data_IF_951708671667
#
_entry.id   IF_951708671667
#
_cell.length_a   1.000
_cell.length_b   1.000
_cell.length_c   1.000
_cell.angle_alpha   90.00
_cell.angle_beta   90.00
_cell.angle_gamma   90.00
#
_symmetry.space_group_name_H-M   'P 1'
#
loop_
_entity.id
_entity.type
_entity.pdbx_description
1 polymer ?
#
# COMPACT_ATOMS: atom_id res chain seq x y z
N UNK A 1 -6.70 -56.33 8.98
CA UNK A 1 -5.30 -56.47 8.69
C UNK A 1 -5.23 -56.04 7.72
N UNK A 2 -4.33 -54.68 7.29
CA UNK A 2 -3.81 -53.80 6.69
C UNK A 2 -2.94 -54.40 5.39
N UNK A 3 -2.82 -54.09 4.30
CA UNK A 3 -1.84 -54.57 3.34
C UNK A 3 -0.52 -54.30 3.63
N UNK A 4 0.81 -55.05 3.46
CA UNK A 4 1.73 -55.11 4.23
C UNK A 4 3.10 -54.68 3.03
N UNK A 5 2.23 -55.79 1.67
CA UNK A 5 3.34 -55.87 0.64
C UNK A 5 4.49 -55.04 0.28
N UNK A 6 4.63 -53.44 0.67
CA UNK A 6 5.66 -52.73 0.33
C UNK A 6 6.24 -52.32 1.81
N UNK A 7 6.04 -52.73 3.35
CA UNK A 7 6.43 -52.49 4.44
C UNK A 7 5.60 -51.15 4.76
N UNK A 8 4.10 -50.97 4.13
CA UNK A 8 3.51 -49.61 4.52
C UNK A 8 2.59 -49.45 6.38
N UNK A 9 2.58 -50.96 6.89
CA UNK A 9 2.25 -51.16 8.16
C UNK A 9 3.50 -51.22 8.98
N UNK A 10 4.66 -50.83 8.58
CA UNK A 10 5.69 -51.10 9.35
C UNK A 10 6.56 -49.35 9.63
N UNK A 11 5.49 -48.60 10.86
CA UNK A 11 6.02 -47.58 11.26
C UNK A 11 7.44 -47.16 11.69
N UNK A 12 8.10 -46.53 11.18
CA UNK A 12 9.60 -46.19 11.38
C UNK A 12 9.73 -46.29 12.94
N UNK A 13 11.13 -46.18 13.01
CA UNK A 13 11.29 -46.91 14.61
C UNK A 13 11.36 -45.55 15.18
N UNK A 14 12.22 -44.80 14.33
CA UNK A 14 13.13 -43.45 14.94
C UNK A 14 11.76 -42.11 14.53
N UNK A 15 10.21 -42.81 14.21
CA UNK A 15 8.83 -41.24 14.37
C UNK A 15 8.37 -41.50 15.73
N UNK A 16 9.04 -40.05 15.68
CA UNK A 16 8.60 -39.44 17.25
C UNK A 16 7.99 -38.57 17.22
N UNK A 17 7.60 -37.86 18.15
CA UNK A 17 6.43 -36.63 17.92
C UNK A 17 5.71 -36.57 17.18
N UNK A 18 4.82 -37.77 16.51
CA UNK A 18 3.87 -37.17 15.36
C UNK A 18 2.57 -36.84 16.05
N UNK A 19 1.99 -35.65 15.20
CA UNK A 19 1.40 -34.55 15.26
C UNK A 19 0.12 -35.13 14.00
N UNK A 20 0.30 -35.35 13.34
CA UNK A 20 -0.74 -35.68 12.29
C UNK A 20 -0.05 -36.80 11.28
N UNK A 21 -0.91 -38.07 10.73
CA UNK A 21 -0.62 -38.87 9.92
C UNK A 21 -1.20 -39.07 8.43
N UNK A 22 -0.97 -39.23 7.57
CA UNK A 22 -1.66 -39.76 6.90
C UNK A 22 -1.53 -40.92 5.71
N UNK A 23 -2.92 -42.03 5.48
CA UNK A 23 -2.10 -42.98 5.09
C UNK A 23 -2.84 -43.03 3.37
N UNK A 24 -2.07 -43.73 2.64
CA UNK A 24 -2.26 -43.89 1.60
C UNK A 24 -2.74 -45.36 0.85
N UNK A 25 -3.00 -46.06 -0.25
CA UNK A 25 -3.03 -47.32 -0.25
C UNK A 25 -1.96 -48.31 -0.60
N UNK A 26 -0.57 -47.43 -0.93
CA UNK A 26 0.47 -48.67 -0.72
C UNK A 26 1.74 -47.47 0.23
N UNK A 27 1.47 -46.49 0.72
CA UNK A 27 2.13 -45.86 1.45
C UNK A 27 1.99 -44.93 2.85
N UNK A 28 2.36 -44.44 3.72
CA UNK A 28 2.19 -43.30 5.20
C UNK A 28 2.93 -42.46 5.15
N UNK A 29 2.31 -41.24 5.47
CA UNK A 29 3.20 -39.96 5.88
C UNK A 29 2.66 -39.86 7.44
N UNK A 30 3.78 -39.05 7.91
CA UNK A 30 3.65 -38.65 9.27
C UNK A 30 4.21 -37.22 9.56
N UNK A 31 3.50 -36.51 10.22
CA UNK A 31 3.91 -35.02 10.44
C UNK A 31 4.81 -35.13 11.93
N UNK A 32 5.56 -34.54 11.85
CA UNK A 32 5.99 -34.15 13.40
C UNK A 32 5.97 -32.97 14.15
N UNK A 33 5.35 -33.28 15.38
CA UNK A 33 5.36 -31.47 15.72
C UNK A 33 6.55 -30.51 15.43
N UNK A 34 8.07 -30.97 15.22
CA UNK A 34 8.83 -30.34 14.96
C UNK A 34 8.61 -29.79 13.18
N UNK A 35 7.37 -29.78 12.72
CA UNK A 35 7.27 -29.75 11.16
C UNK A 35 8.07 -30.67 9.61
N UNK A 36 8.74 -31.88 10.61
CA UNK A 36 9.20 -32.86 9.75
C UNK A 36 7.95 -33.66 8.81
N UNK A 37 8.13 -34.19 7.82
CA UNK A 37 7.38 -35.34 7.01
C UNK A 37 8.34 -36.26 7.04
N UNK A 38 7.97 -37.28 7.64
CA UNK A 38 8.37 -39.18 7.37
C UNK A 38 7.26 -39.79 6.69
N UNK A 39 7.92 -40.56 5.24
CA UNK A 39 7.26 -41.18 4.67
C UNK A 39 7.43 -42.46 4.50
N UNK A 40 6.68 -43.17 4.70
CA UNK A 40 7.02 -44.87 4.32
C UNK A 40 6.10 -45.77 3.99
N UNK A 41 7.04 -46.93 3.16
CA UNK A 41 5.96 -48.27 2.02
C UNK A 41 6.39 -47.51 0.93
N UNK A 42 5.49 -48.18 -0.17
CA UNK A 42 6.06 -47.88 -1.29
C UNK A 42 6.58 -46.79 -1.77
N UNK A 43 7.90 -46.67 -3.14
CA UNK A 43 8.45 -45.96 -3.18
C UNK A 43 8.90 -46.19 -4.39
N UNK A 44 7.91 -46.96 -5.50
CA UNK A 44 8.30 -47.60 -6.61
C UNK A 44 8.20 -46.89 -7.84
N UNK A 45 7.31 -45.00 -7.52
CA UNK A 45 6.93 -44.16 -8.23
C UNK A 45 7.35 -43.01 -7.65
N UNK A 46 8.17 -43.25 -6.43
CA UNK A 46 8.66 -41.56 -5.84
C UNK A 46 7.18 -41.46 -4.63
N UNK A 47 6.59 -42.30 -4.20
CA UNK A 47 5.24 -42.27 -3.18
C UNK A 47 5.54 -41.95 -2.07
N UNK A 48 6.72 -42.33 -1.84
CA UNK A 48 7.46 -42.17 -0.67
C UNK A 48 8.86 -41.11 0.09
N UNK A 49 8.55 -40.39 -1.60
CA UNK A 49 9.54 -39.03 -1.87
C UNK A 49 8.43 -38.16 -0.76
N UNK A 50 9.04 -37.38 -0.05
CA UNK A 50 8.96 -36.76 0.39
C UNK A 50 9.74 -35.02 -0.75
N UNK A 51 8.86 -34.03 -0.81
CA UNK A 51 9.05 -33.37 -1.84
C UNK A 51 10.41 -32.43 -1.00
N UNK A 52 11.63 -32.39 -1.81
CA UNK A 52 12.76 -32.14 -1.21
C UNK A 52 13.31 -31.74 0.27
N UNK A 53 13.92 -32.30 1.20
CA UNK A 53 14.40 -31.49 2.72
C UNK A 53 13.74 -30.09 3.03
N UNK A 54 12.93 -30.54 3.68
CA UNK A 54 12.27 -28.88 3.64
C UNK A 54 13.03 -27.86 4.32
N UNK A 55 14.54 -27.90 4.26
CA UNK A 55 15.34 -26.91 5.04
C UNK A 55 14.51 -26.86 6.76
N UNK A 56 14.54 -25.34 7.00
CA UNK A 56 13.63 -24.60 8.18
C UNK A 56 12.21 -24.42 7.78
N UNK A 57 11.75 -24.52 6.43
CA UNK A 57 10.45 -24.49 6.47
C UNK A 57 9.54 -26.00 6.92
N UNK A 58 8.39 -25.73 7.91
CA UNK A 58 7.39 -26.72 8.30
C UNK A 58 6.62 -27.32 7.53
N UNK A 59 6.35 -28.32 7.19
CA UNK A 59 5.02 -28.71 7.14
C UNK A 59 3.76 -28.41 8.39
N UNK A 60 3.00 -28.00 8.14
CA UNK A 60 1.59 -27.73 8.57
C UNK A 60 0.58 -28.92 8.78
N UNK A 61 0.79 -29.92 7.42
CA UNK A 61 -0.07 -30.80 7.51
C UNK A 61 -0.14 -31.65 5.86
N UNK A 62 -0.24 -33.02 6.48
CA UNK A 62 0.63 -34.16 5.18
C UNK A 62 -1.35 -34.90 4.53
N UNK A 63 -1.43 -34.48 3.15
CA UNK A 63 -2.44 -35.73 2.61
C UNK A 63 -1.99 -36.55 2.00
N UNK A 64 -2.04 -37.68 1.97
CA UNK A 64 -1.90 -39.33 1.64
C UNK A 64 -2.81 -39.40 0.67
N UNK A 65 -3.21 -38.91 -1.18
CA UNK A 65 -4.28 -39.69 -1.52
C UNK A 65 -3.88 -40.99 -2.09
N UNK A 66 -4.94 -41.27 -2.92
CA UNK A 66 -5.69 -42.43 -3.91
C UNK A 66 -6.34 -42.12 -5.18
N UNK A 67 -6.09 -42.54 -6.27
CA UNK A 67 -6.62 -42.85 -7.44
C UNK A 67 -7.68 -41.25 -7.83
N UNK A 68 -6.28 -40.57 -8.66
CA UNK A 68 -7.16 -39.59 -9.23
C UNK A 68 -7.58 -39.60 -10.57
N UNK A 69 -9.02 -40.39 -11.05
CA UNK A 69 -9.39 -40.72 -12.31
C UNK A 69 -8.47 -41.29 -13.54
N UNK A 70 -8.34 -42.51 -13.38
CA UNK A 70 -7.83 -42.86 -14.92
C UNK A 70 -8.27 -44.78 -13.82
N UNK A 71 -8.47 -45.77 -14.96
CA UNK A 71 -9.33 -46.87 -14.76
C UNK A 71 -7.87 -47.80 -14.32
N UNK A 72 -7.00 -47.49 -15.12
CA UNK A 72 -5.58 -48.22 -14.66
C UNK A 72 -4.44 -47.45 -14.21
N UNK A 73 -4.46 -46.77 -13.85
CA UNK A 73 -3.20 -45.92 -12.86
C UNK A 73 -3.38 -46.10 -11.34
N UNK A 74 -2.66 -46.91 -11.21
CA UNK A 74 -2.23 -47.33 -9.79
C UNK A 74 -1.64 -45.95 -8.72
N UNK A 75 -1.75 -45.14 -9.73
CA UNK A 75 -0.74 -43.98 -8.69
C UNK A 75 -1.28 -43.07 -7.48
N UNK A 76 -0.60 -43.41 -6.79
CA UNK A 76 -0.73 -42.65 -5.60
C UNK A 76 0.08 -41.47 -5.40
N UNK A 77 -0.21 -40.71 -4.50
CA UNK A 77 0.11 -38.97 -4.45
C UNK A 77 0.53 -38.59 -3.50
N UNK A 78 1.94 -37.74 -2.66
CA UNK A 78 1.71 -37.37 -1.28
C UNK A 78 1.85 -35.65 -1.56
N UNK A 79 0.49 -35.32 -0.91
CA UNK A 79 0.54 -33.55 -0.40
C UNK A 79 0.86 -33.14 0.35
N UNK A 80 2.28 -32.20 0.82
CA UNK A 80 2.54 -31.70 2.18
C UNK A 80 1.42 -30.27 1.45
N UNK A 81 1.09 -29.47 3.21
CA UNK A 81 1.03 -27.66 2.89
C UNK A 81 1.66 -27.40 3.95
N UNK A 82 2.74 -26.33 3.59
CA UNK A 82 4.03 -26.32 4.35
C UNK A 82 3.93 -24.61 5.01
N UNK A 83 3.98 -24.57 6.10
CA UNK A 83 4.15 -23.24 6.32
C UNK A 83 5.89 -22.84 6.34
N UNK A 84 6.05 -21.84 5.64
CA UNK A 84 6.93 -20.75 5.28
C UNK A 84 7.18 -20.22 6.65
N UNK A 85 8.25 -20.11 7.54
CA UNK A 85 8.28 -18.88 8.29
C UNK A 85 8.24 -17.47 7.58
N UNK A 86 7.25 -16.71 8.39
CA UNK A 86 7.84 -15.33 7.90
C UNK A 86 9.66 -14.92 7.86
N UNK A 87 10.07 -14.04 6.81
CA UNK A 87 11.75 -14.32 6.78
C UNK A 87 12.33 -15.27 6.23
N UNK A 88 11.73 -16.21 5.56
CA UNK A 88 12.15 -17.15 4.71
C UNK A 88 12.88 -16.59 3.50
N UNK A 89 12.38 -16.27 2.49
CA UNK A 89 12.83 -15.38 1.72
C UNK A 89 12.56 -14.57 1.91
N UNK A 90 13.71 -13.54 1.13
CA UNK A 90 13.93 -12.06 1.19
C UNK A 90 12.58 -11.56 0.93
N UNK A 91 12.41 -10.00 1.78
CA UNK A 91 11.03 -9.36 1.40
C UNK A 91 11.05 -8.69 -0.17
N UNK A 92 9.65 -9.18 -0.46
CA UNK A 92 9.49 -8.05 -1.84
C UNK A 92 8.55 -6.82 -1.60
N UNK A 93 9.03 -5.38 -2.13
CA UNK A 93 8.03 -4.49 -1.68
C UNK A 93 7.11 -4.50 -2.98
N UNK A 94 5.57 -5.12 -2.62
CA UNK A 94 4.46 -4.44 -3.29
C UNK A 94 4.13 -3.24 -3.76
N UNK A 95 4.29 -2.32 -3.05
CA UNK A 95 3.86 -0.61 -3.16
C UNK A 95 3.41 -0.23 -2.58
N UNK A 96 2.85 0.93 -2.47
CA UNK A 96 3.07 1.87 -3.98
C UNK A 96 3.78 2.47 -4.86
N UNK A 97 3.86 1.63 -5.84
CA UNK A 97 5.07 2.86 -6.78
C UNK A 97 4.46 4.01 -7.29
N UNK A 98 3.34 4.81 -6.92
CA UNK A 98 2.88 6.14 -7.60
C UNK A 98 1.90 6.22 -6.09
N UNK A 99 2.15 7.55 -6.25
CA UNK A 99 0.75 8.32 -4.93
C UNK A 99 0.49 9.45 -5.43
N UNK A 100 -0.43 10.51 -5.07
CA UNK A 100 -0.80 11.20 -5.35
C UNK A 100 -1.45 11.93 -3.88
N UNK A 101 -1.62 13.22 -3.85
CA UNK A 101 -1.56 14.09 -2.77
C UNK A 101 -2.00 15.65 -3.00
N UNK A 102 -2.49 16.18 -2.18
CA UNK A 102 -2.42 17.84 -2.31
C UNK A 102 -2.03 18.61 -1.00
N UNK A 103 -1.43 19.78 -1.30
CA UNK A 103 -0.60 20.63 -0.58
C UNK A 103 -1.54 20.96 0.74
N UNK A 104 -0.70 20.65 1.78
CA UNK A 104 -1.69 21.06 3.57
C UNK A 104 -3.01 19.89 3.63
N UNK A 105 -3.24 18.98 2.47
CA UNK A 105 -4.35 18.20 2.88
C UNK A 105 -3.96 16.88 3.70
N UNK A 106 -4.85 16.07 4.19
CA UNK A 106 -4.26 14.79 4.52
C UNK A 106 -4.35 13.91 3.71
N UNK A 107 -2.73 13.12 3.89
CA UNK A 107 -2.21 12.37 2.86
C UNK A 107 -2.42 11.05 3.78
N UNK A 108 -2.54 9.81 3.12
CA UNK A 108 -2.15 8.32 3.87
C UNK A 108 -1.89 7.75 2.52
N UNK A 109 -1.21 6.48 2.95
CA UNK A 109 -1.01 5.47 2.03
C UNK A 109 -0.13 4.08 2.62
N UNK A 110 0.11 3.20 2.49
CA UNK A 110 0.67 1.91 3.02
C UNK A 110 1.12 1.50 2.42
N UNK A 111 2.58 0.94 2.64
CA UNK A 111 3.53 0.25 2.25
C UNK A 111 2.93 -1.21 1.97
N UNK A 112 2.96 -2.24 1.54
CA UNK A 112 2.57 -3.65 1.05
C UNK A 112 4.31 -4.46 0.58
N UNK A 113 4.55 -5.60 1.89
CA UNK A 113 5.50 -6.47 1.62
C UNK A 113 4.92 -7.10 1.67
N UNK A 114 5.72 -8.28 0.64
CA UNK A 114 5.40 -9.74 0.64
C UNK A 114 6.36 -10.82 1.78
N UNK A 115 6.71 -11.75 1.46
CA UNK A 115 7.58 -12.87 2.47
C UNK A 115 8.41 -12.30 4.24
N UNK A 116 7.21 -11.32 4.58
CA UNK A 116 7.57 -10.78 5.72
C UNK A 116 9.31 -10.22 6.14
N UNK A 117 9.16 -8.64 6.74
CA UNK A 117 9.53 -7.78 6.84
C UNK A 117 9.79 -7.34 8.50
N UNK A 118 11.29 -7.73 8.94
CA UNK A 118 11.50 -7.26 9.88
C UNK A 118 11.57 -5.83 10.44
N UNK A 119 12.34 -4.96 9.44
CA UNK A 119 12.39 -4.07 9.19
C UNK A 119 11.79 -3.33 8.06
N UNK A 120 10.58 -2.01 7.52
CA UNK A 120 10.28 -1.60 7.10
C UNK A 120 10.94 0.29 7.19
N UNK A 121 11.46 0.72 6.25
CA UNK A 121 12.19 1.80 6.51
C UNK A 121 11.35 3.08 4.60
N UNK A 122 10.90 4.26 5.14
CA UNK A 122 11.02 5.23 3.69
C UNK A 122 11.79 6.39 4.57
N UNK A 123 12.67 6.66 3.27
CA UNK A 123 13.43 8.10 3.03
C UNK A 123 12.85 9.09 1.88
N UNK A 124 13.31 10.14 2.08
CA UNK A 124 13.19 10.93 0.84
C UNK A 124 11.66 11.43 0.97
N UNK A 125 11.13 11.26 1.94
CA UNK A 125 9.69 11.98 2.38
C UNK A 125 9.64 13.24 1.91
N UNK A 126 7.97 14.22 1.58
CA UNK A 126 8.55 15.50 1.61
C UNK A 126 8.02 15.64 3.06
N UNK A 127 8.70 17.39 3.32
CA UNK A 127 8.16 17.65 4.77
C UNK A 127 6.45 17.68 5.10
N UNK A 128 6.28 17.01 6.43
CA UNK A 128 4.91 17.09 7.39
C UNK A 128 4.22 15.96 6.64
N UNK A 129 5.18 14.81 6.11
CA UNK A 129 4.80 13.39 6.09
C UNK A 129 5.68 12.72 6.68
N UNK A 130 5.17 11.90 7.25
CA UNK A 130 5.88 10.43 8.33
C UNK A 130 5.62 9.40 7.48
N UNK A 131 6.38 8.42 7.99
CA UNK A 131 6.03 6.80 7.95
C UNK A 131 6.74 6.42 9.26
N UNK A 132 5.21 6.01 9.56
CA UNK A 132 5.14 4.89 10.89
C UNK A 132 5.83 3.30 10.76
N UNK A 133 7.06 2.65 10.85
CA UNK A 133 7.57 1.19 11.01
C UNK A 133 6.92 0.10 11.28
N UNK A 134 6.09 0.50 12.54
CA UNK A 134 4.69 -0.38 13.20
C UNK A 134 3.77 -0.71 11.77
N UNK A 135 3.07 0.10 11.32
CA UNK A 135 1.86 -0.28 10.41
C UNK A 135 1.94 0.12 9.36
N UNK A 136 3.32 0.01 8.89
CA UNK A 136 3.99 0.56 7.23
C UNK A 136 2.95 1.49 6.87
N UNK A 137 2.88 2.57 7.70
CA UNK A 137 1.91 3.71 7.07
C UNK A 137 2.85 4.65 6.76
N UNK A 138 2.72 5.72 5.99
CA UNK A 138 3.20 6.84 5.32
C UNK A 138 1.78 8.15 5.85
N UNK A 139 1.96 8.82 6.57
CA UNK A 139 1.12 9.98 6.42
C UNK A 139 1.76 11.15 6.95
N UNK A 140 0.37 11.66 7.16
CA UNK A 140 0.56 13.59 7.35
C UNK A 140 -0.16 14.34 6.32
N UNK A 141 0.69 15.91 6.42
CA UNK A 141 0.02 16.99 5.94
C UNK A 141 1.33 17.70 5.11
N UNK A 142 1.65 17.21 3.67
CA UNK A 142 2.45 17.62 2.99
C UNK A 142 2.83 19.07 3.38
N UNK A 143 3.98 20.05 3.88
CA UNK A 143 4.23 21.19 3.32
C UNK A 143 4.80 21.77 2.21
N UNK A 144 5.14 21.14 1.27
CA UNK A 144 5.64 20.98 -0.13
C UNK A 144 5.17 20.12 -1.00
N UNK A 145 5.03 21.17 -2.27
CA UNK A 145 4.45 20.52 -3.45
C UNK A 145 5.97 20.24 -4.69
N UNK A 146 5.51 19.13 -5.21
CA UNK A 146 6.34 18.80 -6.08
C UNK A 146 6.62 17.03 -6.45
N UNK A 147 7.02 17.02 -7.08
CA UNK A 147 7.44 15.41 -7.39
C UNK A 147 8.73 15.04 -6.99
N UNK A 148 8.38 13.86 -5.97
CA UNK A 148 8.99 13.32 -4.84
C UNK A 148 10.00 11.91 -5.21
N UNK A 149 10.88 10.97 -4.93
CA UNK A 149 11.11 10.24 -5.15
C UNK A 149 11.40 9.42 -3.81
N UNK A 150 10.30 8.47 -3.13
CA UNK A 150 10.38 8.00 -1.74
C UNK A 150 11.12 6.34 -1.85
N UNK A 151 12.26 6.42 -1.28
CA UNK A 151 12.74 5.04 -1.10
C UNK A 151 12.51 4.33 -0.29
N UNK A 152 12.05 3.20 -0.60
CA UNK A 152 10.72 2.30 0.22
C UNK A 152 12.15 0.89 0.55
N UNK A 153 12.52 0.66 2.12
CA UNK A 153 13.50 -0.37 1.84
C UNK A 153 12.78 -1.34 3.20
N UNK A 154 12.72 -2.63 2.90
CA UNK A 154 12.48 -3.49 3.49
C UNK A 154 13.57 -4.50 4.08
N UNK A 155 13.34 -5.00 5.11
CA UNK A 155 14.92 -6.23 5.50
C UNK A 155 14.25 -7.21 6.26
N UNK A 156 14.50 -8.02 6.17
CA UNK A 156 14.80 -9.40 7.06
C UNK A 156 15.87 -10.32 7.47
N UNK A 157 15.77 -11.11 7.50
CA UNK A 157 16.94 -12.20 7.71
C UNK A 157 17.47 -12.75 6.79
N UNK A 158 16.74 -12.85 5.98
CA UNK A 158 17.33 -13.56 4.28
C UNK A 158 17.26 -12.89 3.86
N UNK A 159 17.33 -11.35 3.51
CA UNK A 159 17.82 -10.69 2.68
C UNK A 159 17.19 -9.42 2.63
N UNK A 160 17.37 -8.19 1.58
CA UNK A 160 16.37 -7.32 1.75
C UNK A 160 15.27 -6.87 0.40
N UNK A 161 14.76 -5.62 0.54
CA UNK A 161 14.46 -5.38 -1.14
C UNK A 161 14.38 -4.07 -1.03
N UNK A 162 14.59 -3.38 -1.68
CA UNK A 162 14.26 -1.98 -2.43
C UNK A 162 13.53 -1.35 -3.45
N UNK A 163 12.79 -0.51 -3.26
CA UNK A 163 11.18 0.09 -4.42
C UNK A 163 11.33 1.71 -4.05
N UNK A 164 11.02 2.30 -5.49
CA UNK A 164 10.64 3.56 -4.86
C UNK A 164 9.71 4.00 -5.34
N UNK A 165 8.72 5.25 -4.80
CA UNK A 165 7.53 5.33 -4.40
C UNK A 165 7.65 6.86 -5.24
N UNK A 166 6.85 7.23 -6.67
CA UNK A 166 6.69 8.41 -6.87
C UNK A 166 5.71 9.12 -6.02
N UNK A 167 5.89 9.88 -5.35
CA UNK A 167 4.75 11.09 -4.95
C UNK A 167 4.65 11.99 -5.81
N UNK A 168 3.40 12.31 -6.26
CA UNK A 168 2.85 13.63 -6.59
C UNK A 168 2.19 14.50 -5.76
N UNK A 169 2.78 15.86 -5.07
CA UNK A 169 1.94 16.73 -4.42
C UNK A 169 1.69 18.06 -4.92
N UNK A 170 0.38 17.34 -5.82
CA UNK A 170 -0.23 19.28 -6.42
C UNK A 170 -0.61 19.96 -5.61
N UNK A 171 -0.60 21.52 -6.23
CA UNK A 171 -1.24 22.57 -5.78
C UNK A 171 -2.94 22.50 -5.88
N UNK A 172 -3.74 23.05 -5.14
CA UNK A 172 -5.11 22.98 -5.68
C UNK A 172 -5.04 24.11 -6.55
N UNK A 173 -5.64 23.76 -8.12
CA UNK A 173 -5.62 25.13 -8.99
C UNK A 173 -6.91 26.10 -8.26
N UNK A 174 -6.29 27.57 -8.39
CA UNK A 174 -7.01 28.21 -7.76
C UNK A 174 -8.16 28.50 -8.96
N UNK A 175 -9.12 28.49 -7.88
CA UNK A 175 -10.87 29.09 -8.64
C UNK A 175 -11.46 30.22 -8.06
N UNK A 176 -11.88 30.77 -8.97
CA UNK A 176 -12.99 31.97 -8.49
C UNK A 176 -14.14 31.44 -9.09
N UNK A 177 -15.06 32.25 -8.26
CA UNK A 177 -16.30 32.32 -8.29
C UNK A 177 -17.21 33.82 -8.08
N UNK A 178 -16.62 34.83 -9.51
CA UNK A 178 -17.18 36.30 -9.71
C UNK A 178 -17.68 35.89 -11.26
N UNK A 179 -18.78 36.55 -10.84
CA UNK A 179 -19.86 37.69 -11.85
C UNK A 179 -18.73 37.78 -13.18
N UNK A 180 -18.79 38.13 -14.34
CA UNK A 180 -18.07 38.81 -15.95
C UNK A 180 -17.95 40.11 -15.20
N UNK A 181 -19.45 40.74 -14.87
CA UNK A 181 -19.35 41.85 -14.64
C UNK A 181 -20.42 41.83 -13.31
N UNK A 182 -19.86 42.82 -11.94
CA UNK A 182 -20.33 43.18 -11.06
C UNK A 182 -21.27 44.42 -11.14
N UNK A 183 -22.30 44.42 -11.20
CA UNK A 183 -22.73 46.38 -11.93
C UNK A 183 -22.83 46.68 -9.54
N UNK A 184 -22.63 48.31 -9.92
CA UNK A 184 -22.42 48.58 -9.07
C UNK A 184 -22.71 49.97 -8.94
N UNK A 185 -23.91 50.77 -7.90
CA UNK A 185 -24.51 52.02 -7.94
C UNK A 185 -23.38 53.54 -7.34
N UNK A 186 -23.51 54.65 -8.31
CA UNK A 186 -22.75 55.35 -7.70
C UNK A 186 -22.88 56.19 -6.12
N UNK A 187 -21.86 56.19 -4.99
CA UNK A 187 -21.90 56.85 -4.11
C UNK A 187 -22.61 55.60 -2.83
N UNK A 188 -23.36 54.56 -3.41
CA UNK A 188 -24.04 53.80 -3.04
C UNK A 188 -23.25 52.79 -2.07
N UNK A 189 -23.06 52.63 -0.92
CA UNK A 189 -21.96 51.39 0.10
C UNK A 189 -22.15 50.37 -0.90
N UNK A 190 -20.79 49.76 -1.34
CA UNK A 190 -20.86 48.31 -1.66
C UNK A 190 -20.07 47.59 -0.41
N UNK A 191 -20.47 46.01 -0.41
CA UNK A 191 -19.64 44.56 0.10
C UNK A 191 -19.73 43.67 -0.64
N UNK A 192 -18.81 42.76 -1.34
CA UNK A 192 -19.00 42.08 -1.89
C UNK A 192 -18.12 40.94 -1.84
N UNK A 193 -18.19 39.71 -1.08
CA UNK A 193 -17.38 39.22 -0.99
C UNK A 193 -16.69 37.85 -2.38
N UNK A 194 -15.64 38.13 -2.32
CA UNK A 194 -15.22 37.35 -4.09
C UNK A 194 -15.16 36.49 -3.00
N UNK A 195 -15.02 35.09 -3.46
CA UNK A 195 -15.19 33.67 -3.15
C UNK A 195 -14.24 32.98 -4.25
N UNK A 196 -13.35 32.06 -3.51
CA UNK A 196 -13.05 31.00 -3.80
C UNK A 196 -13.54 29.62 -3.31
N UNK A 197 -13.32 28.95 -4.68
CA UNK A 197 -14.40 27.64 -4.88
C UNK A 197 -13.14 26.48 -4.58
N UNK A 198 -12.04 26.67 -4.83
CA UNK A 198 -10.54 26.12 -4.57
C UNK A 198 -9.91 26.78 -3.97
N UNK A 199 -8.30 26.40 -3.21
CA UNK A 199 -6.89 26.83 -3.11
C UNK A 199 -7.38 27.95 -1.72
N UNK A 200 -6.29 28.70 -1.90
CA UNK A 200 -6.44 29.88 -0.37
C UNK A 200 -5.42 30.43 -0.76
N UNK A 201 -5.14 31.95 -0.64
CA UNK A 201 -4.00 32.65 -0.65
C UNK A 201 -4.34 34.56 -0.46
N UNK A 202 -3.70 35.53 -0.33
CA UNK A 202 -3.43 36.69 -0.22
C UNK A 202 -4.32 37.22 -1.80
N UNK A 203 -5.15 37.99 -1.74
CA UNK A 203 -6.09 38.93 -2.38
C UNK A 203 -4.94 40.16 -2.80
N UNK A 204 -5.14 39.62 -4.62
CA UNK A 204 -4.72 41.51 -4.76
C UNK A 204 -5.38 41.82 -6.14
N UNK A 205 -5.99 43.22 -6.07
CA UNK A 205 -6.76 44.00 -7.51
C UNK A 205 -5.83 44.92 -7.38
N UNK A 206 -6.14 45.09 -9.26
CA UNK A 206 -5.47 46.04 -9.59
C UNK A 206 -6.92 46.74 -11.07
N UNK A 207 -6.94 47.92 -11.11
CA UNK A 207 -8.17 48.24 -12.00
C UNK A 207 -9.39 49.11 -11.05
N UNK A 208 -9.26 48.70 -9.52
CA UNK A 208 -10.45 48.92 -8.94
C UNK A 208 -11.38 50.38 -8.86
N UNK A 209 -12.34 50.78 -9.43
CA UNK A 209 -13.50 51.72 -9.47
C UNK A 209 -12.80 52.49 -8.17
N UNK A 210 -12.54 54.42 -8.31
CA UNK A 210 -12.01 55.10 -7.29
C UNK A 210 -12.94 55.13 -6.44
N UNK A 211 -12.87 54.73 -4.81
CA UNK A 211 -13.62 54.75 -3.98
C UNK A 211 -13.79 53.05 -3.27
N UNK A 212 -13.18 52.24 -4.15
CA UNK A 212 -13.53 50.44 -4.12
C UNK A 212 -11.84 50.56 -3.01
N UNK A 213 -12.18 49.39 -2.57
CA UNK A 213 -10.68 48.13 -2.13
C UNK A 213 -11.39 47.43 -1.81
N UNK A 214 -10.20 46.36 -2.06
CA UNK A 214 -10.44 45.10 -1.32
C UNK A 214 -8.93 44.84 -0.45
N UNK A 215 -9.83 43.68 0.58
CA UNK A 215 -8.88 43.27 1.69
C UNK A 215 -8.67 42.40 1.29
N UNK A 216 -7.14 42.32 1.16
CA UNK A 216 -6.16 41.33 0.96
C UNK A 216 -6.01 40.07 1.70
N UNK A 217 -6.94 39.74 3.10
CA UNK A 217 -7.04 38.67 3.47
C UNK A 217 -8.48 38.27 3.65
N UNK A 218 -9.71 38.97 2.81
CA UNK A 218 -11.02 37.88 3.29
C UNK A 218 -11.12 37.98 1.79
N UNK A 219 -10.65 38.91 1.12
CA UNK A 219 -11.17 39.09 -0.31
C UNK A 219 -12.08 39.70 -0.97
N UNK A 220 -12.89 40.54 0.69
CA UNK A 220 -13.94 41.36 0.48
C UNK A 220 -13.87 42.36 -0.22
N UNK A 221 -14.34 42.77 -1.35
CA UNK A 221 -14.41 44.16 -2.24
C UNK A 221 -15.26 44.81 -1.31
N UNK A 222 -14.73 46.46 -0.99
CA UNK A 222 -16.19 47.16 -0.56
C UNK A 222 -15.71 48.81 -0.47
N UNK A 223 -16.59 49.28 0.00
CA UNK A 223 -16.04 51.08 -0.58
C UNK A 223 -17.59 51.94 -0.86
N UNK A 224 -16.90 53.01 -1.38
CA UNK A 224 -18.12 53.86 -2.15
C UNK A 224 -17.94 54.32 -3.19
N UNK A 225 -17.99 53.62 -4.42
CA UNK A 225 -17.80 54.33 -5.85
C UNK A 225 -17.76 55.73 -6.01
N UNK A 226 -16.94 56.32 -6.36
CA UNK A 226 -16.61 58.13 -6.33
C UNK A 226 -17.09 58.04 -8.48
N UNK A 227 -16.86 57.50 -8.83
CA UNK A 227 -16.81 57.48 -10.99
C UNK A 227 -17.88 56.31 -11.23
N UNK A 228 -18.71 57.21 -12.79
CA UNK A 228 -19.43 56.04 -13.24
C UNK A 228 -18.29 56.10 -14.67
N UNK A 229 -18.25 54.75 -14.92
CA UNK A 229 -17.64 54.06 -15.86
C UNK A 229 -17.36 52.61 -15.77
N UNK A 230 -17.05 51.62 -16.93
CA UNK A 230 -16.58 50.85 -16.74
C UNK A 230 -15.25 50.14 -16.88
N UNK A 231 -14.84 49.81 -15.58
CA UNK A 231 -13.53 50.09 -14.91
C UNK A 231 -13.21 48.21 -15.10
N UNK A 232 -11.87 48.03 -16.28
CA UNK A 232 -11.59 46.13 -16.11
C UNK A 232 -10.97 46.37 -14.62
N UNK A 233 -11.09 45.17 -13.99
CA UNK A 233 -10.42 44.86 -12.66
C UNK A 233 -10.13 43.83 -13.04
N UNK A 234 -8.71 43.84 -12.81
CA UNK A 234 -7.73 42.22 -12.68
C UNK A 234 -7.26 41.67 -11.16
N UNK A 235 -7.69 40.73 -11.05
CA UNK A 235 -7.86 40.03 -8.94
C UNK A 235 -7.01 39.17 -9.41
N UNK A 236 -6.37 39.02 -8.53
CA UNK A 236 -5.39 37.54 -8.46
C UNK A 236 -5.17 37.10 -7.00
N UNK A 237 -5.04 36.03 -6.87
CA UNK A 237 -4.76 35.11 -5.58
C UNK A 237 -3.63 34.76 -5.98
N UNK A 238 -2.57 34.96 -4.75
CA UNK A 238 -1.37 34.47 -5.06
C UNK A 238 -1.17 33.41 -3.61
N UNK A 239 -0.97 32.61 -3.42
CA UNK A 239 0.05 31.93 -2.55
C UNK A 239 1.04 31.69 -2.43
N UNK A 240 1.71 31.40 -1.15
CA UNK A 240 3.56 31.06 -1.11
C UNK A 240 3.27 29.46 -1.59
N UNK A 241 2.86 28.82 -2.50
CA UNK A 241 2.62 27.95 -3.00
C UNK A 241 2.46 27.91 -4.60
N UNK A 242 2.53 28.76 -5.26
CA UNK A 242 2.33 29.11 -6.23
C UNK A 242 3.37 29.93 -7.12
N UNK A 243 4.92 29.07 -7.53
CA UNK A 243 5.89 29.61 -7.93
C UNK A 243 5.92 29.09 -9.33
#
# INVERSE_FOLDING_TARGET
MGDNTSGQTNVPENLTNAIAIAAGPRHSLALTAEGQVVGWGSNARGESLIPFEFGPARALTVAAGGKYIAPWSDDAFSLALVHVPDGYFPPKVLGPRLALGFLGERFFTRVRVANGADRIEATGLPEGLAFDPATGVISGRPHEAGEFQVRLRAENRSGSHEATLRLYIHRYPIQLDLPEVLPVTLHTPVRYPVRLTSGSGEWAAAGLPPGLTLDPQTGVLSGRPTQLGDFPVQLTVSNRYEV
#
